data_IF_964393437778
#
_entry.id   IF_964393437778
#
_cell.length_a   1.000
_cell.length_b   1.000
_cell.length_c   1.000
_cell.angle_alpha   90.00
_cell.angle_beta   90.00
_cell.angle_gamma   90.00
#
_symmetry.space_group_name_H-M   'P 1'
#
loop_
_entity.id
_entity.type
_entity.pdbx_description
1 polymer ?
#
# COMPACT_ATOMS: atom_id res chain seq x y z
N UNK A 1 -10.55 8.33 -15.67
CA UNK A 1 -9.46 8.19 -14.95
C UNK A 1 -8.18 7.53 -15.10
N UNK A 2 -6.85 7.94 -15.98
CA UNK A 2 -5.80 7.01 -15.95
C UNK A 2 -4.97 6.81 -14.62
N UNK A 3 -4.56 5.42 -14.18
CA UNK A 3 -3.71 5.34 -12.80
C UNK A 3 -2.33 5.98 -13.11
N UNK A 4 -1.51 6.36 -12.56
CA UNK A 4 -0.12 6.56 -12.72
C UNK A 4 0.73 5.49 -13.03
N UNK A 5 1.54 5.09 -14.09
CA UNK A 5 2.39 3.83 -14.69
C UNK A 5 2.98 3.46 -13.27
N UNK A 6 3.43 4.22 -11.85
CA UNK A 6 3.83 2.93 -11.15
C UNK A 6 2.77 2.15 -10.50
N UNK A 7 1.76 2.42 -10.86
CA UNK A 7 0.71 2.00 -9.15
C UNK A 7 0.58 0.78 -9.37
N UNK A 8 0.72 -0.27 -10.61
CA UNK A 8 0.92 -1.85 -10.61
C UNK A 8 2.09 -1.82 -9.84
N UNK A 9 3.07 -1.56 -9.99
CA UNK A 9 4.29 -1.67 -9.14
C UNK A 9 4.22 -1.36 -7.80
N UNK A 10 3.64 -0.54 -7.33
CA UNK A 10 3.64 -0.62 -6.22
C UNK A 10 2.86 -1.42 -5.27
N UNK A 11 1.91 -1.54 -6.21
CA UNK A 11 0.67 -2.83 -5.30
C UNK A 11 1.07 -4.19 -5.02
N UNK A 12 1.49 -4.48 -6.44
CA UNK A 12 2.91 -5.40 -5.93
C UNK A 12 3.72 -5.53 -4.80
N UNK A 13 4.63 -4.61 -4.65
CA UNK A 13 5.41 -4.30 -3.43
C UNK A 13 4.11 -4.39 -2.29
N UNK A 14 3.38 -3.54 -2.30
CA UNK A 14 2.67 -3.50 -0.70
C UNK A 14 1.93 -5.05 -0.84
N UNK A 15 1.65 -5.48 -1.89
CA UNK A 15 1.17 -7.17 -1.73
C UNK A 15 1.99 -8.15 -0.77
N UNK A 16 3.20 -7.76 -1.11
CA UNK A 16 4.44 -8.37 -0.23
C UNK A 16 4.62 -7.99 1.19
N UNK A 17 4.90 -6.48 1.06
CA UNK A 17 4.67 -6.15 2.24
C UNK A 17 3.77 -6.06 2.81
N UNK A 18 2.50 -6.27 2.94
CA UNK A 18 1.37 -6.49 3.76
C UNK A 18 1.33 -8.11 4.48
N UNK A 19 1.89 -8.79 3.83
CA UNK A 19 2.04 -10.03 4.13
C UNK A 19 3.07 -10.48 4.94
N UNK A 20 4.13 -10.07 5.08
CA UNK A 20 5.46 -9.86 6.06
C UNK A 20 5.72 -8.43 6.33
N UNK A 21 5.11 -8.54 7.33
CA UNK A 21 5.34 -6.79 8.09
C UNK A 21 6.16 -7.47 9.39
N UNK A 22 5.91 -8.83 10.15
CA UNK A 22 6.50 -8.51 10.71
C UNK A 22 8.09 -9.89 10.53
N UNK A 23 9.37 -9.52 10.71
CA UNK A 23 10.02 -10.59 9.89
C UNK A 23 10.59 -11.17 9.12
N UNK A 24 10.47 -9.71 7.65
CA UNK A 24 10.26 -10.27 6.15
C UNK A 24 11.55 -11.26 6.13
N UNK A 25 11.35 -12.32 5.17
CA UNK A 25 12.49 -13.01 4.50
C UNK A 25 12.20 -12.31 2.85
N UNK A 26 13.91 -12.18 2.57
CA UNK A 26 13.80 -11.47 1.06
C UNK A 26 14.49 -12.74 0.39
N UNK A 27 14.44 -13.12 -1.08
CA UNK A 27 14.97 -13.43 -1.84
C UNK A 27 15.89 -12.89 -2.75
N UNK A 28 15.84 -11.59 -2.99
CA UNK A 28 16.68 -11.18 -3.93
C UNK A 28 16.94 -9.28 -3.06
N UNK A 29 17.65 -8.93 -3.72
CA UNK A 29 17.73 -7.31 -3.07
C UNK A 29 16.31 -6.53 -3.85
N UNK A 30 16.21 -6.50 -4.87
CA UNK A 30 14.83 -6.00 -5.66
C UNK A 30 13.82 -6.15 -4.29
N UNK A 31 13.43 -7.45 -3.98
CA UNK A 31 12.26 -7.92 -2.91
C UNK A 31 12.94 -6.89 -1.42
N UNK A 32 13.97 -6.93 -1.24
CA UNK A 32 14.77 -6.33 0.05
C UNK A 32 13.90 -4.88 -0.09
N UNK A 33 14.38 -4.06 -1.07
CA UNK A 33 14.21 -2.69 -1.52
C UNK A 33 12.78 -2.28 -1.40
N UNK A 34 12.37 -3.46 -1.93
CA UNK A 34 10.55 -3.23 -2.30
C UNK A 34 10.07 -3.16 -1.18
N UNK A 35 9.90 -3.86 0.75
CA UNK A 35 10.11 -3.97 1.15
C UNK A 35 9.92 -2.39 2.16
N UNK A 36 11.24 -2.39 1.89
CA UNK A 36 11.87 -1.06 3.17
C UNK A 36 11.54 0.17 2.33
N UNK A 37 11.05 0.18 1.41
CA UNK A 37 10.26 1.53 0.85
C UNK A 37 9.16 1.79 1.33
N UNK A 38 8.04 0.68 1.24
CA UNK A 38 6.68 0.66 1.53
C UNK A 38 6.92 0.65 3.26
N UNK A 39 7.51 -0.14 4.15
CA UNK A 39 7.62 0.21 5.77
C UNK A 39 7.95 1.83 5.81
N UNK A 40 9.14 2.37 5.23
CA UNK A 40 9.21 3.94 5.29
C UNK A 40 7.93 4.69 4.97
N UNK A 41 7.67 4.20 3.59
CA UNK A 41 6.48 5.47 3.64
C UNK A 41 4.90 5.09 4.02
N UNK A 42 5.15 3.52 5.15
CA UNK A 42 3.97 3.90 5.99
C UNK A 42 3.98 4.50 7.19
N UNK A 43 5.13 4.66 7.09
CA UNK A 43 5.89 5.42 9.00
C UNK A 43 4.87 6.59 9.49
N UNK A 44 4.28 7.36 8.72
CA UNK A 44 4.14 8.69 8.39
C UNK A 44 3.18 8.37 9.06
N UNK A 45 1.99 7.73 8.75
CA UNK A 45 0.68 7.45 8.73
C UNK A 45 0.09 6.86 10.30
N UNK A 46 -0.95 7.41 11.07
CA UNK A 46 -1.53 6.85 12.32
C UNK A 46 -1.52 5.63 12.39
N UNK A 47 -1.55 4.71 13.42
CA UNK A 47 -1.60 3.51 13.68
C UNK A 47 -3.06 2.86 13.03
N UNK A 48 -4.00 3.78 13.03
CA UNK A 48 -5.54 3.31 12.34
C UNK A 48 -5.10 3.46 10.76
N UNK A 49 -4.59 4.55 10.24
CA UNK A 49 -4.05 4.70 8.90
C UNK A 49 -3.15 3.59 8.36
N UNK A 50 -2.47 3.33 8.94
CA UNK A 50 -1.42 2.06 8.69
C UNK A 50 -2.30 0.63 8.68
N UNK A 51 -3.08 0.54 9.26
CA UNK A 51 -3.85 -0.81 9.58
C UNK A 51 -5.08 -0.66 8.42
N UNK A 52 -5.89 0.46 7.82
CA UNK A 52 -6.38 0.89 6.83
C UNK A 52 -5.37 0.03 5.15
N UNK A 53 -4.47 0.99 5.07
CA UNK A 53 -3.25 0.75 3.87
C UNK A 53 -3.36 -0.67 3.86
N UNK A 54 -2.77 -1.51 5.01
CA UNK A 54 -2.81 -2.74 5.10
C UNK A 54 -4.03 -3.41 4.60
N UNK A 55 -4.92 -3.54 5.11
CA UNK A 55 -6.35 -4.00 4.58
C UNK A 55 -6.38 -3.44 3.21
N UNK A 56 -6.12 -2.59 2.81
CA UNK A 56 -7.00 -1.98 1.23
C UNK A 56 -5.76 -3.07 0.54
N UNK A 57 -4.11 -3.49 0.76
CA UNK A 57 -3.69 -4.32 -0.12
C UNK A 57 -3.71 -5.97 0.14
N UNK A 58 -4.03 -6.15 1.21
CA UNK A 58 -3.68 -7.39 1.89
C UNK A 58 -5.09 -8.57 2.36
N UNK A 59 -6.37 -7.65 1.95
CA UNK A 59 -7.90 -8.28 2.33
C UNK A 59 -8.09 -9.25 1.54
N UNK A 60 -8.26 -8.81 -0.04
CA UNK A 60 -9.53 -9.58 -0.70
C UNK A 60 -7.82 -9.44 -2.58
N UNK A 61 -8.58 -10.08 -3.26
CA UNK A 61 -7.30 -9.88 -4.82
C UNK A 61 -7.41 -8.65 -5.62
N UNK A 62 -8.79 -7.72 -5.39
CA UNK A 62 -8.55 -6.37 -6.00
C UNK A 62 -8.57 -5.13 -5.03
N UNK A 63 -8.18 -4.21 -5.37
CA UNK A 63 -8.07 -3.06 -4.93
C UNK A 63 -9.37 -2.42 -4.42
N UNK A 64 -10.32 -2.40 -5.37
CA UNK A 64 -11.30 -1.73 -5.34
C UNK A 64 -12.04 -2.51 -4.25
N UNK A 65 -12.25 -4.04 -4.60
CA UNK A 65 -13.13 -4.55 -3.27
C UNK A 65 -12.43 -4.31 -1.88
N UNK A 66 -11.16 -4.10 -1.73
CA UNK A 66 -10.96 -4.08 -0.58
C UNK A 66 -11.00 -2.70 0.16
N UNK A 67 -10.79 -1.42 -0.83
CA UNK A 67 -11.32 -0.15 -0.80
C UNK A 67 -13.09 -0.51 -0.15
N UNK A 68 -13.75 -0.73 -0.88
CA UNK A 68 -15.26 -0.80 -0.59
C UNK A 68 -15.09 -1.32 0.89
N UNK A 69 -14.62 -2.69 1.24
CA UNK A 69 -14.60 -3.57 2.46
C UNK A 69 -14.81 -2.84 3.34
N UNK A 70 -13.24 -2.18 3.48
CA UNK A 70 -12.58 -1.50 4.18
C UNK A 70 -13.40 -0.05 5.05
N UNK A 71 -13.83 0.53 3.72
CA UNK A 71 -14.42 1.59 3.62
C UNK A 71 -15.98 1.60 4.72
N UNK A 72 -16.59 0.53 4.29
CA UNK A 72 -17.70 0.07 4.97
C UNK A 72 -17.73 -0.55 6.70
N UNK A 73 -16.37 -1.14 6.83
CA UNK A 73 -16.02 -1.74 7.96
C UNK A 73 -16.12 -0.28 9.41
N UNK A 74 -15.04 0.61 8.27
CA UNK A 74 -14.75 1.92 9.14
C UNK A 74 -15.85 3.19 9.11
N UNK A 75 -16.46 2.79 8.53
CA UNK A 75 -17.91 3.67 8.19
C UNK A 75 -16.67 5.21 7.90
N UNK A 76 -16.42 5.18 6.92
CA UNK A 76 -15.82 6.71 6.43
C UNK A 76 -15.73 5.79 4.86
N UNK A 77 -15.99 7.20 4.05
CA UNK A 77 -15.72 7.47 2.27
C UNK A 77 -14.91 7.41 1.57
N UNK A 78 -15.50 6.09 0.77
CA UNK A 78 -14.32 5.87 0.29
C UNK A 78 -13.32 6.48 -0.62
N UNK A 79 -13.90 7.48 -0.84
CA UNK A 79 -12.64 8.86 -1.48
C UNK A 79 -11.44 9.00 -0.61
N UNK A 80 -11.99 9.35 0.82
CA UNK A 80 -10.95 9.76 1.89
C UNK A 80 -10.10 8.12 2.09
N UNK A 81 -10.32 7.15 1.68
CA UNK A 81 -9.40 5.82 0.99
C UNK A 81 -8.63 6.47 -0.01
N UNK A 82 -9.32 6.18 -1.36
CA UNK A 82 -8.94 6.42 -2.27
C UNK A 82 -7.53 7.75 -2.16
N UNK A 83 -8.19 8.73 -2.12
CA UNK A 83 -6.61 9.86 -1.36
C UNK A 83 -5.73 9.29 -0.94
N UNK A 84 -5.69 8.70 0.16
CA UNK A 84 -4.72 8.02 0.74
C UNK A 84 -3.63 7.27 0.19
N UNK A 85 -4.52 6.07 -0.70
CA UNK A 85 -3.70 5.15 -1.42
C UNK A 85 -2.84 6.10 -2.46
N UNK A 86 -3.70 6.84 -3.36
CA UNK A 86 -3.09 7.97 -4.31
C UNK A 86 -1.62 8.19 -3.72
N UNK A 87 -1.81 9.16 -2.22
CA UNK A 87 -0.69 9.80 -1.76
C UNK A 87 0.21 8.35 -1.39
N UNK A 88 -0.22 7.15 -0.71
CA UNK A 88 0.74 6.75 -0.60
C UNK A 88 1.32 5.77 -1.02
N UNK A 89 0.95 5.78 -2.54
CA UNK A 89 1.93 4.70 -4.33
C UNK A 89 2.83 5.74 -4.23
N UNK A 90 2.65 7.46 -4.83
CA UNK A 90 3.78 8.20 -5.04
C UNK A 90 4.07 8.30 -4.14
N UNK A 91 4.40 8.14 -2.68
CA UNK A 91 5.12 8.10 -1.36
C UNK A 91 5.98 7.16 -1.77
N UNK A 92 5.86 5.79 -2.21
CA UNK A 92 6.40 4.22 -2.29
C UNK A 92 7.45 4.41 -3.46
N UNK A 93 6.17 5.34 -4.53
CA UNK A 93 7.35 5.54 -5.78
C UNK A 93 8.25 5.77 -5.87
N UNK A 94 8.29 7.36 -5.47
CA UNK A 94 9.33 8.24 -4.76
C UNK A 94 10.77 7.23 -4.53
N UNK A 95 10.07 6.63 -3.40
CA UNK A 95 11.22 5.99 -2.16
C UNK A 95 12.03 4.79 -3.16
N UNK A 96 11.65 3.80 -4.39
CA UNK A 96 11.97 3.07 -5.35
C UNK A 96 12.54 4.09 -6.40
N UNK A 97 12.39 5.37 -6.48
CA UNK A 97 13.52 6.14 -7.86
C UNK A 97 12.67 5.95 -9.33
N UNK A 98 11.47 5.52 -9.04
CA UNK A 98 10.37 5.51 -10.07
C UNK A 98 9.91 7.28 -10.92
N UNK A 99 10.10 7.64 -9.97
CA UNK A 99 9.98 9.18 -9.84
C UNK A 99 10.59 10.17 -9.94
#
# INVERSE_FOLDING_TARGET
>A
MTRPFYSEYVRHCMRFYSRNTNKPRFNTEVDKNNWYACNRAIERYSDEEKNILLQVYGLYDTIADNVYEVAKAANIDQNIIWDMVKEFERSVAKKRGLL
#
